data_IF_652706131752
#
_entry.id   IF_652706131752
#
_cell.length_a   1.000
_cell.length_b   1.000
_cell.length_c   1.000
_cell.angle_alpha   90.00
_cell.angle_beta   90.00
_cell.angle_gamma   90.00
#
_symmetry.space_group_name_H-M   'P 1'
#
loop_
_entity.id
_entity.type
_entity.pdbx_description
1 polymer ?
#
# COMPACT_ATOMS: atom_id res chain seq x y z
N UNK A 1 34.16 -20.53 15.20
CA UNK A 1 34.51 -19.79 14.37
C UNK A 1 32.95 -19.17 14.27
N UNK A 2 33.00 -18.06 14.97
CA UNK A 2 31.74 -16.74 14.41
C UNK A 2 31.58 -16.59 13.44
N UNK A 3 30.36 -16.96 13.24
CA UNK A 3 29.65 -16.74 11.74
C UNK A 3 29.74 -14.94 11.72
N UNK A 4 30.30 -14.69 10.37
CA UNK A 4 30.05 -13.13 10.66
C UNK A 4 28.97 -12.20 10.52
N UNK A 5 28.91 -11.48 10.83
CA UNK A 5 27.45 -10.74 11.27
C UNK A 5 26.58 -10.52 10.12
N UNK A 6 27.50 -9.49 9.36
CA UNK A 6 26.91 -9.49 8.10
C UNK A 6 27.34 -10.93 6.64
N UNK A 7 26.45 -11.28 5.81
CA UNK A 7 27.08 -12.62 4.99
C UNK A 7 28.00 -11.37 3.84
N UNK A 8 28.78 -12.27 3.25
CA UNK A 8 30.02 -11.96 1.91
C UNK A 8 29.00 -11.24 0.74
N UNK A 9 27.70 -11.07 0.66
CA UNK A 9 26.52 -10.49 0.00
C UNK A 9 25.92 -9.32 0.28
N UNK A 10 26.22 -9.16 1.81
CA UNK A 10 25.87 -7.85 2.34
C UNK A 10 26.35 -6.71 1.47
N UNK A 11 25.69 -5.46 1.37
CA UNK A 11 26.59 -4.50 0.81
C UNK A 11 27.02 -3.95 1.93
N UNK A 12 28.49 -3.73 1.00
CA UNK A 12 29.91 -3.08 1.27
C UNK A 12 30.23 -2.26 0.14
N UNK A 13 30.60 -0.84 1.03
CA UNK A 13 31.47 0.03 0.11
C UNK A 13 31.90 -0.38 -0.41
N UNK A 14 33.37 -1.20 0.01
CA UNK A 14 34.76 -1.73 -0.28
C UNK A 14 34.99 -2.85 -1.36
N UNK A 15 33.57 -3.73 -1.22
CA UNK A 15 33.33 -4.78 -2.28
C UNK A 15 31.99 -4.79 -2.99
N UNK A 16 31.69 -3.32 -3.65
CA UNK A 16 30.91 -3.15 -4.81
C UNK A 16 31.48 -4.05 -6.21
N UNK A 17 30.41 -5.08 -6.41
CA UNK A 17 30.73 -5.71 -7.90
C UNK A 17 30.89 -4.44 -9.20
N UNK A 18 31.43 -4.61 -10.39
CA UNK A 18 31.30 -4.30 -11.75
C UNK A 18 29.74 -4.22 -11.92
N UNK A 19 28.97 -3.74 -12.66
CA UNK A 19 27.88 -3.54 -13.41
C UNK A 19 27.82 -4.24 -14.27
N UNK A 20 27.20 -5.59 -14.69
CA UNK A 20 27.69 -6.07 -16.15
C UNK A 20 26.51 -4.81 -17.12
N UNK A 21 27.46 -5.26 -18.45
CA UNK A 21 26.84 -4.13 -19.50
C UNK A 21 25.61 -4.68 -19.32
N UNK A 22 24.48 -3.24 -20.01
CA UNK A 22 23.35 -3.36 -20.11
C UNK A 22 22.84 -4.21 -21.44
N UNK A 23 21.55 -4.94 -21.46
CA UNK A 23 21.32 -5.89 -22.25
C UNK A 23 20.69 -5.18 -23.22
N UNK A 24 21.07 -5.29 -24.25
CA UNK A 24 20.62 -4.65 -25.92
C UNK A 24 18.90 -4.45 -26.08
N UNK A 25 18.56 -3.08 -26.19
CA UNK A 25 17.14 -2.59 -26.53
C UNK A 25 16.62 -2.23 -27.57
N UNK A 26 15.23 -2.27 -28.01
CA UNK A 26 14.71 -2.05 -28.74
C UNK A 26 14.99 -0.63 -29.07
N UNK A 27 15.43 -0.11 -30.15
CA UNK A 27 15.47 1.53 -30.81
C UNK A 27 14.79 2.01 -29.53
N UNK A 28 13.24 2.05 -29.84
CA UNK A 28 12.25 2.82 -29.18
C UNK A 28 12.54 2.74 -27.74
N UNK A 29 12.40 1.82 -27.09
CA UNK A 29 12.76 1.76 -25.39
C UNK A 29 14.43 2.10 -25.43
N UNK A 30 15.22 2.60 -26.28
CA UNK A 30 16.33 3.22 -25.54
C UNK A 30 16.01 5.00 -25.33
N UNK A 31 15.10 5.15 -25.76
CA UNK A 31 14.72 7.05 -25.71
C UNK A 31 13.50 7.11 -24.77
N UNK A 32 13.07 5.75 -24.10
CA UNK A 32 11.76 6.09 -22.79
C UNK A 32 12.57 5.56 -21.43
N UNK A 33 13.70 4.41 -21.69
CA UNK A 33 14.36 3.77 -20.76
C UNK A 33 15.63 3.81 -20.97
N UNK A 34 16.55 4.28 -19.34
CA UNK A 34 17.41 4.57 -19.49
C UNK A 34 17.95 3.66 -17.71
N UNK A 35 18.95 2.96 -18.10
CA UNK A 35 19.72 1.98 -16.88
C UNK A 35 20.27 3.37 -16.06
N UNK A 36 20.30 3.46 -15.12
CA UNK A 36 21.31 4.46 -14.24
C UNK A 36 22.62 3.61 -13.56
N UNK A 37 23.76 4.11 -13.83
CA UNK A 37 25.20 3.31 -13.19
C UNK A 37 24.82 3.45 -11.58
N UNK A 38 25.86 1.89 -11.18
CA UNK A 38 25.75 1.94 -10.09
C UNK A 38 26.69 2.64 -9.22
N UNK A 39 26.40 3.40 -8.46
CA UNK A 39 27.64 3.86 -7.47
C UNK A 39 27.55 5.19 -7.29
N UNK A 40 26.64 5.90 -7.70
CA UNK A 40 26.18 7.45 -7.49
C UNK A 40 24.91 7.08 -7.02
N UNK A 41 24.20 6.64 -5.84
CA UNK A 41 23.31 6.91 -5.04
C UNK A 41 23.37 7.33 -3.97
N UNK A 42 23.26 8.29 -3.95
CA UNK A 42 23.51 9.17 -2.01
C UNK A 42 22.49 8.22 -1.31
N UNK A 43 22.67 7.70 0.09
CA UNK A 43 21.60 7.22 1.16
C UNK A 43 20.81 8.44 0.88
N UNK A 44 19.76 8.25 0.35
CA UNK A 44 18.36 9.17 0.40
C UNK A 44 17.75 7.85 1.24
N UNK A 45 17.98 8.12 2.62
CA UNK A 45 16.19 7.35 2.82
C UNK A 45 15.85 8.40 2.43
N UNK A 46 14.40 8.40 2.14
CA UNK A 46 13.12 9.16 1.75
C UNK A 46 13.28 10.10 2.92
N UNK A 47 13.43 11.88 2.25
CA UNK A 47 13.23 12.07 3.37
C UNK A 47 12.27 12.65 4.27
N UNK A 48 11.20 12.17 3.34
CA UNK A 48 9.72 11.69 4.69
C UNK A 48 10.35 11.01 5.96
N UNK A 49 10.84 10.16 5.66
CA UNK A 49 11.50 9.18 7.19
C UNK A 49 11.81 9.88 7.99
N UNK A 50 13.15 10.79 7.68
CA UNK A 50 14.14 11.53 8.08
C UNK A 50 13.29 12.95 8.61
N UNK A 51 12.54 13.78 7.82
CA UNK A 51 11.79 14.92 8.52
C UNK A 51 10.41 14.81 8.84
N UNK A 52 9.69 13.33 8.64
CA UNK A 52 8.25 13.37 9.08
C UNK A 52 8.48 12.96 10.44
N UNK A 53 9.25 12.30 11.16
CA UNK A 53 9.73 11.78 12.48
C UNK A 53 10.15 13.04 13.17
N UNK A 54 9.02 14.27 13.98
CA UNK A 54 9.31 14.99 14.65
C UNK A 54 9.90 14.07 16.25
N UNK A 55 10.98 14.86 16.83
CA UNK A 55 11.24 14.34 18.11
C UNK A 55 9.87 14.70 19.14
N UNK A 56 9.01 14.93 19.21
CA UNK A 56 7.27 14.89 19.90
C UNK A 56 7.02 13.70 19.30
N UNK A 57 6.76 12.76 18.37
CA UNK A 57 6.02 11.54 18.38
C UNK A 57 6.94 10.51 18.57
N UNK A 58 8.25 10.45 18.49
CA UNK A 58 9.19 9.44 19.54
C UNK A 58 8.73 9.62 20.50
N UNK A 59 8.85 10.49 21.32
CA UNK A 59 8.95 10.36 23.14
C UNK A 59 7.30 10.27 22.90
N UNK A 60 6.25 10.36 22.29
CA UNK A 60 4.82 10.26 22.25
C UNK A 60 5.15 8.31 22.59
N UNK A 61 5.71 7.70 21.56
CA UNK A 61 5.82 6.41 21.42
C UNK A 61 6.55 5.80 22.90
N UNK A 62 7.68 6.33 23.14
CA UNK A 62 8.63 6.08 24.11
C UNK A 62 7.62 5.77 25.69
N UNK A 63 6.60 7.08 25.43
CA UNK A 63 5.97 7.28 26.33
C UNK A 63 4.97 5.78 26.52
N UNK A 64 3.89 6.12 25.77
CA UNK A 64 2.81 4.97 25.37
C UNK A 64 3.54 3.05 25.41
N UNK A 65 5.09 3.32 25.22
CA UNK A 65 5.44 2.11 25.26
C UNK A 65 5.53 1.62 26.96
N UNK A 66 6.63 2.67 27.60
CA UNK A 66 6.26 2.74 28.92
C UNK A 66 5.15 2.50 30.35
N UNK A 67 4.05 3.27 29.36
CA UNK A 67 2.69 2.94 30.21
C UNK A 67 2.16 1.71 29.74
N UNK A 68 2.53 1.01 28.60
CA UNK A 68 2.34 -0.32 28.37
C UNK A 68 2.59 -1.41 29.28
N UNK A 69 3.75 -1.03 29.64
CA UNK A 69 5.07 -1.73 30.42
C UNK A 69 4.78 -1.74 31.92
N UNK A 70 4.34 -0.56 32.80
CA UNK A 70 3.84 -0.54 33.81
C UNK A 70 2.84 -1.33 34.13
N UNK A 71 1.50 -1.08 33.09
CA UNK A 71 -0.11 -1.71 33.06
C UNK A 71 0.63 -3.38 32.96
N UNK A 72 1.23 -4.20 32.30
CA UNK A 72 1.86 -5.16 31.93
C UNK A 72 2.15 -5.53 33.70
N UNK A 73 3.08 -5.07 33.73
CA UNK A 73 3.54 -5.47 35.61
C UNK A 73 2.64 -5.07 36.57
N UNK A 74 1.46 -4.38 36.36
CA UNK A 74 0.53 -4.40 37.52
C UNK A 74 -0.33 -5.05 36.50
N UNK A 75 -0.81 -5.83 35.84
CA UNK A 75 -1.48 -6.67 35.64
C UNK A 75 -2.76 -6.30 35.14
N UNK A 76 -2.72 -5.01 34.77
CA UNK A 76 -4.04 -3.98 34.45
C UNK A 76 -4.48 -3.78 33.25
N UNK A 77 -3.34 -4.51 32.25
CA UNK A 77 -2.95 -4.06 30.95
C UNK A 77 -4.00 -5.10 29.92
N UNK A 78 -4.72 -4.24 29.23
CA UNK A 78 -6.27 -4.72 27.99
C UNK A 78 -5.39 -4.56 26.80
N UNK A 79 -5.39 -5.81 26.19
CA UNK A 79 -4.44 -5.61 24.34
C UNK A 79 -5.48 -5.00 23.70
N UNK A 80 -4.70 -4.41 22.74
CA UNK A 80 -5.96 -3.94 21.85
C UNK A 80 -6.50 -4.85 20.56
N UNK A 81 -7.35 -4.79 19.74
CA UNK A 81 -8.08 -6.00 19.13
C UNK A 81 -7.46 -6.72 18.42
N UNK A 82 -6.10 -5.82 17.96
CA UNK A 82 -5.36 -6.55 16.78
C UNK A 82 -3.59 -6.72 17.56
N UNK A 83 -3.44 -6.76 19.21
CA UNK A 83 -2.50 -7.01 19.18
C UNK A 83 -1.87 -8.30 19.14
N UNK A 84 -0.74 -8.64 18.46
CA UNK A 84 -0.20 -9.64 18.21
C UNK A 84 -0.72 -10.13 16.93
N UNK A 85 -1.11 -9.91 16.05
CA UNK A 85 -1.86 -9.94 15.00
C UNK A 85 -0.05 -9.40 14.16
N UNK A 86 0.03 -10.87 13.07
CA UNK A 86 1.57 -10.79 12.52
C UNK A 86 1.16 -9.93 11.16
N UNK A 87 1.35 -8.79 10.68
CA UNK A 87 1.14 -7.85 9.67
C UNK A 87 1.88 -7.99 8.68
N UNK A 88 2.94 -8.92 8.38
CA UNK A 88 4.21 -9.34 7.76
C UNK A 88 5.15 -8.09 7.21
N UNK A 89 4.79 -6.80 7.54
CA UNK A 89 5.34 -5.68 7.72
C UNK A 89 6.85 -5.76 8.64
N UNK A 90 7.57 -5.29 8.14
CA UNK A 90 8.82 -5.29 9.15
C UNK A 90 9.77 -4.12 9.00
N UNK A 91 10.13 -3.39 9.74
CA UNK A 91 10.79 -2.06 9.40
C UNK A 91 11.76 -1.42 10.55
N UNK A 92 13.18 -2.39 10.63
CA UNK A 92 14.05 -2.53 11.52
C UNK A 92 15.44 -1.62 10.78
N UNK A 93 16.42 -2.33 11.44
CA UNK A 93 17.89 -1.66 10.90
C UNK A 93 18.66 -2.95 10.07
N UNK A 94 17.63 -4.28 9.86
CA UNK A 94 18.55 -5.42 9.09
C UNK A 94 17.00 -5.50 7.78
N UNK A 95 16.50 -5.23 8.20
CA UNK A 95 15.03 -5.75 7.10
C UNK A 95 14.32 -4.66 7.25
N UNK A 96 13.84 -4.68 5.75
CA UNK A 96 12.52 -3.83 5.50
C UNK A 96 12.04 -4.63 4.60
N UNK A 97 10.92 -4.77 5.06
CA UNK A 97 9.97 -5.90 4.41
C UNK A 97 8.82 -5.03 4.51
N UNK A 98 8.13 -5.43 3.40
CA UNK A 98 6.86 -4.65 2.61
C UNK A 98 5.58 -5.69 2.31
N UNK A 99 4.30 -5.90 3.29
CA UNK A 99 2.81 -6.25 3.21
C UNK A 99 2.41 -5.39 2.98
N UNK A 100 1.25 -5.76 1.57
CA UNK A 100 -0.23 -5.60 1.85
C UNK A 100 -1.14 -5.82 2.49
N UNK A 101 -2.66 -5.00 2.92
CA UNK A 101 -3.55 -5.57 3.23
C UNK A 101 -4.07 -6.79 2.25
N UNK A 102 -4.85 -7.60 2.81
CA UNK A 102 -5.45 -8.37 1.95
C UNK A 102 -6.36 -8.10 1.48
N UNK A 103 -6.87 -8.86 -0.52
CA UNK A 103 -8.16 -8.50 -0.64
C UNK A 103 -9.63 -8.10 0.04
N UNK A 104 -9.62 -8.93 1.01
CA UNK A 104 -10.54 -8.72 1.91
C UNK A 104 -10.70 -7.39 2.69
N UNK A 105 -9.21 -7.02 3.14
CA UNK A 105 -9.71 -5.91 3.97
C UNK A 105 -10.11 -4.80 2.77
N UNK A 106 -9.13 -4.82 1.39
CA UNK A 106 -9.01 -4.39 0.64
C UNK A 106 -10.69 -3.41 -0.16
N UNK A 107 -11.32 -4.84 0.15
CA UNK A 107 -12.52 -4.78 -0.56
C UNK A 107 -13.69 -3.88 0.81
N UNK A 108 -13.60 -3.87 1.89
CA UNK A 108 -14.45 -3.13 2.74
C UNK A 108 -13.50 -1.67 2.83
N UNK A 109 -12.44 -1.32 2.58
CA UNK A 109 -12.44 0.29 2.64
C UNK A 109 -12.62 0.16 0.84
N UNK A 110 -13.16 -0.09 -0.16
CA UNK A 110 -13.49 0.09 -1.68
C UNK A 110 -14.91 0.16 -0.89
N UNK A 111 -15.69 -0.37 -0.34
CA UNK A 111 -16.97 -0.05 -0.28
C UNK A 111 -17.53 1.50 0.72
N UNK A 112 -16.29 1.29 1.82
CA UNK A 112 -16.59 2.33 2.49
C UNK A 112 -16.00 3.90 1.44
N UNK A 113 -14.66 3.75 1.13
CA UNK A 113 -14.20 4.84 0.69
C UNK A 113 -14.38 5.21 -0.76
N UNK A 114 -14.91 3.89 -1.63
CA UNK A 114 -15.28 4.01 -3.26
C UNK A 114 -16.53 4.23 -3.19
N UNK A 115 -17.46 3.97 -1.90
CA UNK A 115 -18.80 4.52 -2.18
C UNK A 115 -19.70 5.62 -1.83
N UNK A 116 -18.85 5.95 -0.57
CA UNK A 116 -18.53 7.87 -0.38
C UNK A 116 -18.56 8.72 -1.81
N UNK A 117 -16.93 8.24 -2.35
CA UNK A 117 -16.78 8.91 -3.53
C UNK A 117 -17.68 9.10 -4.37
N UNK A 118 -17.96 7.60 -4.88
CA UNK A 118 -19.04 7.69 -6.35
C UNK A 118 -20.26 8.16 -5.59
N UNK A 119 -20.99 8.28 -4.57
CA UNK A 119 -21.90 9.14 -4.07
C UNK A 119 -21.87 10.60 -4.34
N UNK A 120 -20.81 11.24 -3.94
CA UNK A 120 -20.69 12.64 -3.70
C UNK A 120 -20.37 12.93 -5.38
N UNK A 121 -19.81 12.18 -5.97
CA UNK A 121 -19.67 12.49 -7.15
C UNK A 121 -20.48 12.51 -8.63
N UNK A 122 -21.56 11.32 -7.80
CA UNK A 122 -22.88 11.11 -8.25
C UNK A 122 -23.90 12.51 -8.31
N UNK A 123 -23.89 13.02 -7.04
CA UNK A 123 -24.41 13.91 -6.61
C UNK A 123 -23.94 15.59 -7.66
N UNK A 124 -22.80 15.80 -8.07
CA UNK A 124 -22.02 16.85 -8.16
C UNK A 124 -23.09 16.49 -9.96
N UNK A 125 -22.33 15.17 -10.36
CA UNK A 125 -22.65 14.93 -11.81
C UNK A 125 -24.43 15.27 -12.34
N UNK A 126 -24.69 14.59 -10.98
CA UNK A 126 -26.90 14.60 -10.86
C UNK A 126 -27.03 16.37 -11.06
N UNK A 127 -26.18 17.09 -10.08
CA UNK A 127 -26.75 18.60 -10.00
C UNK A 127 -26.57 19.51 -11.55
N UNK A 128 -25.55 19.46 -11.73
CA UNK A 128 -25.08 19.60 -12.87
C UNK A 128 -25.89 19.60 -14.05
N UNK A 129 -26.62 18.21 -14.32
CA UNK A 129 -27.49 17.70 -15.60
C UNK A 129 -28.70 18.20 -14.91
N UNK A 130 -29.39 18.61 -13.63
CA UNK A 130 -30.57 18.96 -13.33
C UNK A 130 -30.31 20.72 -13.54
N UNK A 131 -29.64 20.91 -13.54
CA UNK A 131 -29.28 22.76 -13.68
C UNK A 131 -29.08 23.22 -14.89
N UNK A 132 -28.87 22.28 -16.42
CA UNK A 132 -28.87 22.42 -17.33
C UNK A 132 -30.35 22.07 -18.16
N UNK A 133 -31.03 21.10 -17.40
CA UNK A 133 -32.43 20.64 -17.66
C UNK A 133 -33.33 22.04 -17.19
N UNK A 134 -33.19 22.42 -15.90
CA UNK A 134 -33.97 23.53 -15.73
C UNK A 134 -33.40 24.66 -16.33
N UNK A 135 -32.47 24.80 -17.18
CA UNK A 135 -32.26 25.95 -18.19
C UNK A 135 -32.96 25.99 -19.64
N UNK A 136 -33.34 24.79 -20.04
CA UNK A 136 -33.67 24.30 -21.13
C UNK A 136 -35.09 24.23 -21.46
N UNK A 137 -35.50 23.74 -20.05
CA UNK A 137 -37.01 23.49 -19.92
C UNK A 137 -37.81 24.27 -19.41
N UNK A 138 -39.40 24.89 -19.73
CA UNK A 138 -40.11 25.84 -19.28
C UNK A 138 -40.95 25.20 -18.07
N UNK A 139 -40.62 23.73 -17.18
CA UNK A 139 -41.18 23.01 -16.54
C UNK A 139 -40.68 23.75 -15.48
N UNK A 140 -41.77 23.55 -14.36
CA UNK A 140 -41.39 23.92 -12.77
C UNK A 140 -40.51 23.18 -12.50
N UNK A 141 -39.36 23.71 -11.84
CA UNK A 141 -38.30 22.93 -10.82
C UNK A 141 -39.54 21.86 -9.74
N UNK A 142 -40.45 21.84 -9.65
CA UNK A 142 -41.04 20.79 -8.75
C UNK A 142 -41.36 19.57 -9.73
N UNK A 143 -42.05 19.93 -10.86
CA UNK A 143 -41.86 18.74 -11.85
C UNK A 143 -41.16 17.99 -12.19
N UNK A 144 -39.54 18.89 -13.07
CA UNK A 144 -38.80 18.78 -13.20
C UNK A 144 -37.97 17.64 -11.74
N UNK A 145 -38.28 18.18 -10.75
CA UNK A 145 -37.58 17.28 -9.00
C UNK A 145 -38.08 15.73 -9.18
N UNK A 146 -39.63 15.84 -9.18
CA UNK A 146 -40.02 15.02 -9.33
C UNK A 146 -39.85 13.84 -10.64
N UNK A 147 -39.73 14.16 -11.64
CA UNK A 147 -39.58 13.08 -12.87
C UNK A 147 -37.67 12.83 -12.68
N UNK A 148 -36.99 13.40 -12.13
CA UNK A 148 -35.90 13.39 -12.03
C UNK A 148 -35.63 11.96 -10.73
N UNK A 149 -36.75 11.88 -9.52
CA UNK A 149 -36.46 10.95 -8.35
C UNK A 149 -36.26 9.18 -8.92
N UNK A 150 -36.34 8.83 -10.27
CA UNK A 150 -36.21 7.19 -10.24
C UNK A 150 -34.42 7.40 -10.92
N UNK A 151 -34.03 8.23 -11.59
CA UNK A 151 -32.33 8.42 -11.72
C UNK A 151 -32.00 9.01 -10.63
N UNK A 152 -32.57 9.73 -9.41
CA UNK A 152 -31.88 9.72 -8.33
C UNK A 152 -31.92 8.80 -7.50
N UNK A 153 -32.55 7.84 -7.66
CA UNK A 153 -33.26 6.63 -6.76
C UNK A 153 -31.95 5.22 -7.66
N UNK A 154 -31.79 5.37 -8.65
CA UNK A 154 -30.60 4.43 -9.41
C UNK A 154 -29.53 4.51 -9.03
N UNK A 155 -29.31 6.43 -9.20
CA UNK A 155 -27.81 6.43 -9.49
C UNK A 155 -27.03 6.67 -8.22
N UNK A 156 -27.89 6.90 -6.62
CA UNK A 156 -27.01 7.45 -5.84
C UNK A 156 -27.71 6.27 -4.66
N UNK A 157 -28.85 5.31 -4.57
CA UNK A 157 -29.10 4.05 -4.00
C UNK A 157 -27.65 3.37 -3.76
N UNK A 158 -27.66 3.09 -4.74
CA UNK A 158 -26.20 1.49 -4.80
C UNK A 158 -25.34 2.46 -4.50
N UNK A 159 -24.36 3.40 -4.70
CA UNK A 159 -23.08 4.13 -4.07
C UNK A 159 -23.51 4.34 -2.48
N UNK A 160 -24.40 4.86 -1.79
CA UNK A 160 -24.97 5.05 -0.78
C UNK A 160 -25.28 4.03 0.55
N UNK A 161 -25.80 2.61 -0.35
CA UNK A 161 -26.11 1.40 0.23
C UNK A 161 -24.07 0.72 0.44
N UNK A 162 -23.50 0.59 -0.68
CA UNK A 162 -22.41 0.42 -0.47
C UNK A 162 -21.42 0.76 0.94
N UNK A 163 -21.58 2.60 0.79
CA UNK A 163 -20.97 3.39 1.62
C UNK A 163 -21.24 3.01 3.16
N UNK A 164 -22.74 2.92 3.45
CA UNK A 164 -23.62 2.59 4.88
C UNK A 164 -23.30 1.31 4.93
N UNK A 165 -23.04 -0.34 4.06
CA UNK A 165 -22.87 -1.16 4.65
C UNK A 165 -21.36 -1.34 4.86
N UNK A 166 -20.43 -0.62 4.41
CA UNK A 166 -19.11 -0.51 4.45
C UNK A 166 -18.49 0.06 6.25
N UNK A 167 -18.79 1.04 6.16
CA UNK A 167 -19.09 2.03 7.29
C UNK A 167 -19.48 0.76 8.68
N UNK A 168 -20.83 0.19 8.28
CA UNK A 168 -20.85 -0.62 9.29
C UNK A 168 -20.50 -1.54 9.42
N UNK A 169 -19.79 -2.17 8.64
CA UNK A 169 -19.06 -3.81 8.71
C UNK A 169 -17.43 -2.90 9.73
N UNK A 170 -17.07 -2.03 8.99
CA UNK A 170 -15.46 -1.17 10.00
C UNK A 170 -15.62 -0.98 11.26
N UNK A 171 -16.69 -0.69 11.58
CA UNK A 171 -16.98 -0.05 12.83
C UNK A 171 -17.84 -0.89 13.81
N UNK A 172 -18.31 -2.08 13.60
CA UNK A 172 -18.99 -3.23 14.12
C UNK A 172 -18.24 -4.45 14.35
N UNK A 173 -17.53 -4.83 13.32
CA UNK A 173 -16.88 -5.99 12.77
C UNK A 173 -15.62 -5.85 12.50
N UNK A 174 -14.70 -5.26 13.47
CA UNK A 174 -13.12 -5.07 13.06
C UNK A 174 -12.13 -6.51 12.32
N UNK A 175 -13.01 -7.24 12.67
CA UNK A 175 -12.31 -8.81 12.77
C UNK A 175 -12.86 -9.43 11.00
N UNK A 176 -13.98 -8.60 10.90
CA UNK A 176 -14.64 -9.30 9.83
C UNK A 176 -13.98 -8.31 8.27
N UNK A 177 -13.32 -7.15 8.78
CA UNK A 177 -12.62 -6.19 7.62
C UNK A 177 -11.21 -6.54 7.51
N UNK A 178 -10.85 -6.29 9.05
CA UNK A 178 -9.83 -6.34 9.32
C UNK A 178 -8.80 -8.07 8.77
N UNK A 179 -8.24 -7.95 7.52
CA UNK A 179 -7.34 -9.05 7.73
C UNK A 179 -6.06 -9.14 7.22
N UNK A 180 -4.87 -9.27 7.82
CA UNK A 180 -3.56 -9.62 7.27
C UNK A 180 -3.37 -10.20 5.98
N UNK A 181 -2.40 -9.94 4.88
CA UNK A 181 -2.17 -10.70 3.98
C UNK A 181 -1.42 -11.86 3.89
N UNK A 182 -1.33 -12.62 3.26
CA UNK A 182 -0.88 -14.14 2.86
C UNK A 182 1.01 -13.83 3.56
N UNK A 183 1.29 -12.93 3.06
CA UNK A 183 2.80 -12.79 3.80
C UNK A 183 3.28 -11.42 3.17
N UNK A 184 4.85 -10.99 3.37
CA UNK A 184 4.84 -10.11 2.47
C UNK A 184 5.14 -10.12 1.15
N UNK A 185 4.91 -9.03 0.29
CA UNK A 185 5.08 -9.18 -1.08
C UNK A 185 6.57 -8.83 -1.13
N UNK A 186 7.52 -8.44 -0.47
CA UNK A 186 8.67 -8.11 -0.91
C UNK A 186 10.12 -8.10 0.79
N UNK A 187 11.18 -8.59 0.77
CA UNK A 187 12.11 -8.08 2.03
C UNK A 187 13.37 -8.03 1.52
N UNK A 188 13.71 -7.15 1.77
CA UNK A 188 15.07 -6.33 2.07
C UNK A 188 15.70 -6.92 3.27
N UNK A 189 17.37 -7.48 3.34
CA UNK A 189 17.83 -7.92 4.24
C UNK A 189 18.87 -7.20 4.51
N UNK A 190 19.35 -7.10 4.87
CA UNK A 190 20.95 -5.77 4.63
C UNK A 190 21.43 -6.89 5.51
N UNK A 191 21.55 -7.61 6.55
CA UNK A 191 22.19 -8.95 6.68
C UNK A 191 22.75 -10.09 6.13
N UNK A 192 22.14 -10.29 5.29
CA UNK A 192 22.23 -10.81 3.98
C UNK A 192 22.89 -9.86 2.64
N UNK A 193 22.21 -9.11 2.40
CA UNK A 193 22.40 -8.11 1.10
C UNK A 193 21.24 -8.65 -0.02
N UNK A 194 20.40 -9.63 0.78
CA UNK A 194 19.21 -10.03 -0.58
C UNK A 194 18.55 -9.46 -0.64
N UNK A 195 17.14 -8.86 -1.62
CA UNK A 195 15.64 -8.93 -1.67
C UNK A 195 15.14 -10.20 -2.41
N UNK A 196 14.31 -10.47 -1.48
CA UNK A 196 13.25 -11.76 -2.00
C UNK A 196 12.04 -11.00 -2.66
N UNK A 197 11.20 -11.42 -3.16
CA UNK A 197 10.26 -11.16 -3.87
C UNK A 197 9.26 -12.41 -3.46
N UNK A 198 8.39 -12.23 -3.05
CA UNK A 198 7.46 -13.24 -2.80
C UNK A 198 6.02 -13.14 -3.72
N UNK A 199 5.76 -14.24 -4.54
CA UNK A 199 5.24 -14.81 -5.16
C UNK A 199 3.67 -15.58 -4.66
N UNK A 200 2.73 -14.84 -4.59
CA UNK A 200 1.79 -15.72 -4.01
C UNK A 200 0.79 -15.83 -4.93
N UNK A 201 0.41 -15.78 -6.30
CA UNK A 201 -0.40 -15.90 -7.19
C UNK A 201 -0.48 -17.31 -7.05
N UNK A 202 -2.30 -17.33 -7.57
CA UNK A 202 -2.66 -19.19 -7.67
C UNK A 202 -2.29 -19.30 -9.28
N UNK A 203 -1.76 -18.72 -10.28
CA UNK A 203 -1.29 -19.26 -11.48
C UNK A 203 0.12 -19.54 -11.21
N UNK A 204 1.10 -19.25 -10.24
CA UNK A 204 2.52 -19.72 -9.83
C UNK A 204 3.32 -20.51 -9.33
N UNK A 205 4.19 -21.22 -8.88
CA UNK A 205 5.01 -21.80 -7.89
C UNK A 205 3.51 -22.17 -6.93
N UNK A 206 2.49 -21.55 -6.40
CA UNK A 206 2.13 -21.66 -5.00
C UNK A 206 0.99 -22.56 -5.53
N UNK A 207 0.69 -22.60 -6.71
CA UNK A 207 -0.17 -23.58 -7.31
C UNK A 207 -0.06 -25.12 -7.40
N UNK A 208 1.12 -24.83 -8.20
CA UNK A 208 1.57 -26.41 -8.59
C UNK A 208 2.42 -27.31 -7.73
N UNK A 209 3.11 -26.32 -7.05
CA UNK A 209 4.04 -26.96 -5.73
C UNK A 209 3.48 -27.09 -4.23
N UNK A 210 2.68 -26.27 -4.07
CA UNK A 210 1.99 -25.34 -2.78
C UNK A 210 3.37 -24.55 -1.84
N UNK A 211 4.01 -24.27 -2.46
CA UNK A 211 5.19 -23.74 -1.92
C UNK A 211 4.99 -22.18 -2.98
N UNK A 212 5.40 -21.24 -1.55
CA UNK A 212 5.52 -20.01 -2.25
C UNK A 212 6.46 -19.48 -2.96
N UNK A 213 6.38 -19.43 -4.12
CA UNK A 213 7.12 -18.40 -5.36
C UNK A 213 8.29 -17.35 -4.83
N UNK A 214 9.48 -17.77 -4.25
CA UNK A 214 10.33 -17.40 -3.82
C UNK A 214 11.82 -16.20 -4.79
N UNK A 215 11.36 -15.50 -5.17
CA UNK A 215 12.46 -15.23 -6.30
C UNK A 215 13.61 -14.00 -5.82
N UNK A 216 15.49 -14.60 -4.94
CA UNK A 216 16.26 -13.75 -4.24
C UNK A 216 17.24 -13.28 -5.05
N UNK A 217 17.48 -12.02 -5.02
CA UNK A 217 18.56 -11.07 -5.64
C UNK A 217 19.11 -10.52 -5.05
N UNK A 218 20.66 -10.50 -5.08
CA UNK A 218 21.70 -9.43 -4.27
C UNK A 218 21.13 -8.25 -4.33
N UNK A 219 21.09 -7.30 -3.29
CA UNK A 219 20.67 -6.00 -3.68
C UNK A 219 21.76 -4.88 -4.32
N UNK A 220 22.85 -5.46 -4.53
CA UNK A 220 23.36 -4.83 -5.97
C UNK A 220 22.76 -4.92 -7.13
N UNK A 221 21.49 -5.97 -7.54
CA UNK A 221 21.19 -5.86 -8.40
C UNK A 221 20.07 -5.15 -9.52
N UNK A 222 19.66 -4.19 -8.68
CA UNK A 222 18.73 -3.31 -8.78
C UNK A 222 19.10 -2.14 -9.92
N UNK A 223 19.00 -2.50 -11.17
CA UNK A 223 18.79 -1.75 -11.98
C UNK A 223 17.89 -0.85 -11.80
N UNK A 224 18.35 0.69 -11.42
CA UNK A 224 17.08 1.11 -11.48
C UNK A 224 17.17 1.80 -13.17
N UNK A 225 15.83 2.38 -13.14
CA UNK A 225 15.42 2.95 -14.66
C UNK A 225 14.73 3.58 -14.46
N UNK A 226 15.68 4.61 -14.94
CA UNK A 226 14.40 5.75 -15.39
C UNK A 226 13.27 5.71 -16.39
N UNK A 227 11.99 5.35 -16.88
CA UNK A 227 10.81 5.35 -17.17
C UNK A 227 10.25 6.76 -17.31
N UNK A 228 10.70 7.62 -18.88
CA UNK A 228 10.06 8.84 -19.08
C UNK A 228 8.81 7.74 -20.24
N UNK A 229 7.90 8.08 -19.91
CA UNK A 229 6.44 8.07 -20.53
C UNK A 229 5.92 9.32 -20.67
N UNK A 230 5.17 9.99 -21.73
CA UNK A 230 4.70 10.94 -22.02
C UNK A 230 2.93 10.78 -21.32
N UNK A 231 2.82 11.92 -20.77
CA UNK A 231 1.68 11.90 -19.25
C UNK A 231 0.83 12.25 -20.93
N UNK A 232 -0.37 11.13 -20.15
CA UNK A 232 -1.31 11.39 -21.31
C UNK A 232 -2.93 11.75 -20.85
#
# INVERSE_FOLDING_TARGET
MDQPYYASTAYNPASIPNQPPSAERPWIKRFAKVRLPWGNTQDVAPERILCDLKPKSLRFWEAAEKERLEQKAQGTYVPPLFEGTDLHQKYDHEHFRYALLSKRSHFWLLMLGGGRFIFLISIFILLIMYLAELIDTDDSWLELAASYIPTLSILLAPPLVCWLIGAFVIRFFPRLWFKPSRGPLWELNRRTGLVTVFDYDNNGEYKKNGTIGEITAPFYEFDAYIATSPDR
#
